data_IF_787226872989
#
_entry.id   IF_787226872989
#
_cell.length_a   1.000
_cell.length_b   1.000
_cell.length_c   1.000
_cell.angle_alpha   90.00
_cell.angle_beta   90.00
_cell.angle_gamma   90.00
#
_symmetry.space_group_name_H-M   'P 1'
#
loop_
_entity.id
_entity.type
_entity.pdbx_description
1 polymer ?
#
# COMPACT_ATOMS: atom_id res chain seq x y z
N UNK A 1 -20.76 4.59 10.87
CA UNK A 1 -21.81 4.15 10.73
C UNK A 1 -21.76 2.39 11.07
N UNK A 2 -22.67 1.73 11.90
CA UNK A 2 -21.85 0.02 12.09
C UNK A 2 -23.14 -0.59 10.98
N UNK A 3 -22.80 -1.50 9.91
CA UNK A 3 -23.47 -2.08 9.06
C UNK A 3 -24.32 -2.90 9.52
N UNK A 4 -24.43 -3.49 10.85
CA UNK A 4 -25.32 -3.98 11.44
C UNK A 4 -24.50 -5.30 11.63
N UNK A 5 -23.49 -5.78 11.26
CA UNK A 5 -22.55 -6.85 10.78
C UNK A 5 -21.84 -6.92 12.11
N UNK A 6 -21.18 -5.89 12.16
CA UNK A 6 -19.80 -6.25 13.64
C UNK A 6 -20.57 -6.31 15.10
N UNK A 7 -20.68 -7.25 15.57
CA UNK A 7 -21.00 -7.73 17.38
C UNK A 7 -20.83 -6.54 18.32
N UNK A 8 -19.76 -5.57 17.77
CA UNK A 8 -19.39 -4.51 18.78
C UNK A 8 -19.88 -2.85 18.59
N UNK A 9 -20.86 -2.89 18.36
CA UNK A 9 -21.19 -1.36 18.13
C UNK A 9 -19.92 -0.15 18.85
N UNK A 10 -19.42 -0.02 18.82
CA UNK A 10 -18.56 1.33 19.32
C UNK A 10 -18.53 2.05 18.20
N UNK A 11 -19.31 3.07 18.85
CA UNK A 11 -19.64 4.51 17.94
C UNK A 11 -17.89 5.00 17.88
N UNK A 12 -17.19 4.37 16.66
CA UNK A 12 -15.91 4.91 16.72
C UNK A 12 -16.35 5.89 15.38
N UNK A 13 -15.31 6.84 15.96
CA UNK A 13 -15.25 7.80 14.41
C UNK A 13 -13.89 7.53 13.87
N UNK A 14 -14.41 7.46 12.35
CA UNK A 14 -13.57 6.92 11.08
C UNK A 14 -13.47 7.58 10.35
N UNK A 15 -12.63 8.03 9.27
CA UNK A 15 -12.47 8.52 8.37
C UNK A 15 -12.77 7.30 7.23
N UNK A 16 -13.85 8.37 6.66
CA UNK A 16 -14.33 6.84 5.31
C UNK A 16 -13.31 7.22 3.78
N UNK A 17 -12.68 6.29 3.34
CA UNK A 17 -12.06 6.31 2.17
C UNK A 17 -13.02 5.61 0.91
N UNK A 18 -13.73 6.27 0.16
CA UNK A 18 -14.49 5.44 -0.77
C UNK A 18 -13.36 4.65 -2.10
N UNK A 19 -13.81 3.35 -2.39
CA UNK A 19 -13.02 3.33 -3.21
C UNK A 19 -13.71 2.74 -4.31
N UNK A 20 -13.21 2.94 -5.80
CA UNK A 20 -13.87 3.09 -6.97
C UNK A 20 -13.32 2.21 -7.50
N UNK A 21 -14.30 1.70 -8.64
CA UNK A 21 -13.71 0.66 -10.06
C UNK A 21 -13.02 1.65 -10.61
N UNK A 22 -12.66 1.55 -12.57
CA UNK A 22 -12.68 1.45 -13.39
C UNK A 22 -13.09 2.62 -13.64
N UNK A 23 -14.50 2.50 -13.87
CA UNK A 23 -15.46 3.22 -14.43
C UNK A 23 -15.85 4.95 -13.43
N UNK A 24 -15.30 4.71 -11.87
CA UNK A 24 -16.02 5.58 -11.51
C UNK A 24 -16.98 5.09 -10.54
N UNK A 25 -17.54 4.12 -10.22
CA UNK A 25 -18.28 3.48 -9.26
C UNK A 25 -18.22 3.06 -8.33
N UNK A 26 -18.54 3.78 -6.91
CA UNK A 26 -18.16 3.03 -5.68
C UNK A 26 -18.48 1.43 -5.22
N UNK A 27 -17.47 0.55 -5.13
CA UNK A 27 -17.82 -1.00 -4.80
C UNK A 27 -17.39 -0.98 -3.65
N UNK A 28 -16.21 -0.18 -2.86
CA UNK A 28 -15.78 -0.63 -1.05
C UNK A 28 -15.80 0.67 -1.00
N UNK A 29 -15.93 0.71 0.65
CA UNK A 29 -15.54 1.48 1.42
C UNK A 29 -14.00 1.13 2.39
N UNK A 30 -13.02 2.16 2.53
CA UNK A 30 -12.64 1.45 3.79
C UNK A 30 -12.74 2.87 5.33
N UNK A 31 -12.83 2.05 6.54
CA UNK A 31 -12.91 3.17 7.35
C UNK A 31 -12.07 2.89 8.31
N UNK A 32 -10.76 3.88 8.39
CA UNK A 32 -9.85 4.26 9.09
C UNK A 32 -10.45 5.01 10.45
N UNK A 33 -10.33 4.03 11.99
CA UNK A 33 -10.38 4.38 12.84
C UNK A 33 -9.13 6.04 13.11
N UNK A 34 -9.92 6.95 13.94
CA UNK A 34 -9.53 8.28 14.08
C UNK A 34 -8.74 8.06 15.59
N UNK A 35 -8.86 7.07 16.42
CA UNK A 35 -8.43 7.15 17.65
C UNK A 35 -7.13 5.95 17.67
N UNK A 36 -6.25 6.22 17.99
CA UNK A 36 -4.70 5.23 18.03
C UNK A 36 -4.96 4.00 18.69
N UNK A 37 -5.86 3.85 19.86
CA UNK A 37 -6.56 2.67 20.62
C UNK A 37 -7.87 2.04 19.80
N UNK A 38 -7.97 2.02 18.85
CA UNK A 38 -9.45 1.29 18.47
C UNK A 38 -8.99 -0.01 18.56
N UNK A 39 -9.82 -0.64 18.45
CA UNK A 39 -9.92 -2.31 18.37
C UNK A 39 -9.13 -2.87 17.32
N UNK A 40 -9.86 -2.01 16.08
CA UNK A 40 -10.19 -2.46 14.89
C UNK A 40 -9.62 -1.30 14.03
N UNK A 41 -8.34 -0.72 13.80
CA UNK A 41 -7.79 0.36 12.80
C UNK A 41 -8.53 0.74 11.08
N UNK A 42 -8.59 -0.61 10.95
CA UNK A 42 -9.17 -0.40 9.64
C UNK A 42 -10.39 -1.31 9.50
N UNK A 43 -11.58 -1.12 8.91
CA UNK A 43 -12.56 -1.77 8.44
C UNK A 43 -12.92 -1.79 6.82
N UNK A 44 -13.39 -2.78 6.64
CA UNK A 44 -13.20 -2.67 4.62
C UNK A 44 -14.80 -2.98 4.68
N UNK A 45 -15.64 -2.13 3.72
CA UNK A 45 -17.02 -2.89 3.51
C UNK A 45 -17.16 -3.12 2.07
N UNK A 46 -17.76 -3.66 1.62
CA UNK A 46 -17.71 -4.22 0.29
C UNK A 46 -19.05 -3.94 0.22
N UNK A 47 -19.64 -3.30 -1.08
CA UNK A 47 -21.54 -3.21 -1.92
C UNK A 47 -21.52 -5.10 -2.33
N UNK A 48 -20.75 -5.37 -2.73
CA UNK A 48 -21.23 -6.72 -3.50
C UNK A 48 -19.88 -7.61 -3.19
N UNK A 49 -20.35 -8.86 -3.23
CA UNK A 49 -19.10 -9.71 -3.56
C UNK A 49 -17.87 -10.25 -3.70
N UNK A 50 -18.05 -9.33 -5.33
CA UNK A 50 -16.47 -9.31 -6.78
C UNK A 50 -16.63 -7.43 -6.05
N UNK A 51 -16.47 -7.31 -5.39
CA UNK A 51 -16.12 -5.53 -5.23
C UNK A 51 -14.65 -5.62 -4.79
N UNK A 52 -14.17 -4.47 -5.85
CA UNK A 52 -12.72 -4.71 -5.40
C UNK A 52 -12.63 -3.87 -4.08
N UNK A 53 -11.50 -3.99 -3.94
CA UNK A 53 -10.51 -3.56 -2.63
C UNK A 53 -9.76 -2.54 -3.00
N UNK A 54 -8.60 -2.41 -3.97
CA UNK A 54 -8.10 -1.69 -4.85
C UNK A 54 -8.44 -0.75 -4.63
N UNK A 55 -7.74 0.78 -4.33
CA UNK A 55 -8.18 2.07 -4.03
C UNK A 55 -7.24 2.79 -5.10
N UNK A 56 -7.81 3.74 -6.05
CA UNK A 56 -6.80 5.26 -6.79
C UNK A 56 -7.31 3.76 -8.16
N UNK A 57 -8.14 2.88 -8.57
CA UNK A 57 -8.39 2.51 -9.69
C UNK A 57 -9.00 3.11 -11.11
N UNK A 58 -9.42 3.97 -10.41
CA UNK A 58 -9.78 5.27 -11.17
C UNK A 58 -9.36 6.42 -11.53
N UNK A 59 -7.94 6.43 -11.07
CA UNK A 59 -7.50 7.91 -11.32
C UNK A 59 -5.92 7.24 -11.95
N UNK A 60 -5.50 5.91 -12.23
CA UNK A 60 -4.48 5.71 -12.78
C UNK A 60 -4.00 5.63 -13.77
N UNK A 61 -3.39 6.16 -14.71
CA UNK A 61 -2.75 6.12 -16.47
C UNK A 61 -1.84 4.44 -16.65
N UNK A 62 -2.68 3.55 -17.06
CA UNK A 62 -1.87 2.50 -16.85
C UNK A 62 -0.96 1.94 -18.43
N UNK A 63 -0.63 3.49 -18.98
CA UNK A 63 0.08 3.35 -20.03
C UNK A 63 1.46 3.43 -19.37
N UNK A 64 1.57 4.28 -17.91
CA UNK A 64 2.74 4.39 -16.96
C UNK A 64 3.20 3.57 -16.21
N UNK A 65 4.13 3.66 -15.36
CA UNK A 65 4.47 2.46 -14.47
C UNK A 65 3.55 2.87 -13.22
N UNK A 66 3.08 1.81 -12.95
CA UNK A 66 1.89 1.86 -11.56
C UNK A 66 2.34 1.67 -10.47
N UNK A 67 2.34 2.27 -9.53
CA UNK A 67 2.94 2.08 -7.82
C UNK A 67 1.66 1.62 -7.17
N UNK A 68 2.06 0.05 -6.57
CA UNK A 68 1.26 -0.71 -5.15
C UNK A 68 1.57 -0.65 -4.37
N UNK A 69 0.80 0.06 -3.57
CA UNK A 69 1.55 0.47 -1.61
C UNK A 69 -0.13 -0.38 -0.77
N UNK A 70 0.84 -0.47 -0.17
CA UNK A 70 -0.65 -1.03 1.34
C UNK A 70 -1.39 -0.30 1.62
N UNK A 71 -1.09 1.24 2.01
CA UNK A 71 -1.99 1.74 2.04
C UNK A 71 -2.62 2.89 1.42
N UNK A 72 -3.89 3.19 1.66
CA UNK A 72 -4.40 4.46 0.70
C UNK A 72 -3.94 6.14 0.73
N UNK A 73 -3.81 6.34 2.60
CA UNK A 73 -3.24 7.52 2.52
C UNK A 73 -1.70 7.82 2.24
N UNK A 74 -0.62 6.74 1.83
CA UNK A 74 0.50 6.36 1.11
C UNK A 74 0.35 6.42 0.08
N UNK A 75 -0.69 6.18 -0.37
CA UNK A 75 -0.77 6.49 -2.22
C UNK A 75 -1.12 7.87 -2.55
N UNK A 76 -1.69 8.56 -1.93
CA UNK A 76 -2.07 10.25 -1.72
C UNK A 76 -0.84 10.80 -2.42
N UNK A 77 0.31 10.42 -1.75
CA UNK A 77 1.84 11.24 -1.63
C UNK A 77 2.40 10.25 -3.25
N UNK A 78 2.16 9.56 -4.01
CA UNK A 78 2.95 9.05 -5.12
C UNK A 78 2.20 9.56 -6.46
N UNK A 79 2.32 10.53 -7.23
CA UNK A 79 1.83 10.03 -8.81
C UNK A 79 1.21 8.42 -9.06
N UNK A 80 0.33 8.24 -9.86
CA UNK A 80 -0.26 6.50 -10.46
C UNK A 80 0.20 5.52 -9.98
N UNK A 81 -0.53 6.13 -8.61
CA UNK A 81 -0.24 4.88 -7.45
C UNK A 81 -2.00 4.18 -7.28
N UNK A 82 -1.50 2.76 -6.61
CA UNK A 82 -2.97 2.26 -6.37
C UNK A 82 -2.57 1.95 -5.09
N UNK A 83 -3.49 1.64 -4.05
CA UNK A 83 -3.47 1.06 -2.59
C UNK A 83 -4.17 -0.36 -2.36
N UNK A 84 -3.88 -0.94 -1.72
CA UNK A 84 -3.90 -2.28 -1.68
C UNK A 84 -4.49 -2.42 -0.36
N UNK A 85 -6.44 -2.82 -0.27
CA UNK A 85 -7.11 -2.43 1.43
C UNK A 85 -7.48 -3.25 1.61
N UNK A 86 -6.88 -4.27 2.57
CA UNK A 86 -6.68 -5.41 3.23
C UNK A 86 -5.83 -6.68 3.12
N UNK A 87 -5.31 -7.41 4.17
CA UNK A 87 -4.21 -8.18 4.31
C UNK A 87 -4.18 -9.52 3.76
N UNK A 88 -4.67 -9.83 2.54
CA UNK A 88 -4.32 -10.89 1.48
C UNK A 88 -4.27 -10.68 0.12
N UNK A 89 -3.37 -10.26 -0.16
CA UNK A 89 -2.72 -10.31 -1.80
C UNK A 89 -2.87 -11.36 -2.34
N UNK A 90 -4.09 -11.44 -3.47
CA UNK A 90 -3.09 -12.28 -4.79
C UNK A 90 -3.25 -11.26 -5.81
N UNK A 91 -1.82 -11.38 -5.85
CA UNK A 91 -1.01 -10.77 -7.40
C UNK A 91 -1.92 -11.08 -8.47
N UNK A 92 -2.57 -11.91 -8.59
CA UNK A 92 -2.90 -12.37 -9.88
C UNK A 92 -4.19 -10.93 -9.66
N UNK A 93 -4.76 -10.71 -8.77
CA UNK A 93 -5.65 -9.58 -8.57
C UNK A 93 -5.71 -8.44 -8.81
N UNK A 94 -4.53 -7.86 -8.73
CA UNK A 94 -3.74 -6.64 -9.16
C UNK A 94 -3.60 -5.96 -10.68
N UNK A 95 -3.82 -5.07 -10.96
CA UNK A 95 -3.70 -4.89 -12.18
C UNK A 95 -2.11 -4.43 -12.74
N UNK A 96 -2.45 -3.89 -14.12
CA UNK A 96 -0.60 -4.05 -14.58
C UNK A 96 0.43 -4.79 -14.19
N UNK A 97 0.20 -6.26 -14.46
CA UNK A 97 0.88 -6.66 -14.20
C UNK A 97 2.46 -6.64 -14.70
N UNK A 98 2.74 -6.31 -15.80
CA UNK A 98 3.87 -5.99 -16.79
C UNK A 98 4.49 -4.56 -16.11
N UNK A 99 3.65 -3.43 -15.62
CA UNK A 99 4.18 -2.34 -15.91
C UNK A 99 3.53 -1.76 -14.08
N UNK A 100 4.09 -2.22 -13.11
CA UNK A 100 3.73 -1.64 -12.05
C UNK A 100 5.06 -2.22 -11.20
N UNK A 101 4.96 -1.08 -9.70
CA UNK A 101 6.18 -1.84 -8.83
C UNK A 101 5.48 -1.72 -7.34
N UNK A 102 6.33 -2.73 -6.98
CA UNK A 102 5.22 -2.96 -5.17
C UNK A 102 6.30 -1.55 -4.10
N UNK A 103 5.69 -0.48 -3.38
CA UNK A 103 6.54 -0.05 -2.44
C UNK A 103 6.08 -0.92 -1.14
N UNK A 104 6.59 -1.31 -0.32
CA UNK A 104 5.92 -2.25 0.95
C UNK A 104 6.47 -1.16 1.96
N UNK A 105 5.86 -1.04 3.48
CA UNK A 105 6.43 -0.22 4.69
C UNK A 105 8.30 -0.61 4.83
N UNK A 106 8.81 0.39 5.41
CA UNK A 106 10.41 0.45 5.85
C UNK A 106 10.15 -0.70 6.80
N UNK A 107 10.54 -1.80 7.18
CA UNK A 107 10.16 -2.27 7.81
C UNK A 107 11.03 -3.81 8.25
N UNK A 108 12.44 -3.50 7.79
CA UNK A 108 13.26 -4.51 7.38
C UNK A 108 13.37 -5.77 8.62
N UNK A 109 13.22 -5.83 9.64
CA UNK A 109 12.75 -6.05 10.74
C UNK A 109 11.83 -7.20 11.33
N UNK A 110 10.08 -6.74 10.24
CA UNK A 110 9.16 -7.00 10.75
C UNK A 110 8.92 -8.49 9.65
N UNK A 111 8.71 -9.52 10.23
CA UNK A 111 8.70 -10.81 9.72
C UNK A 111 7.43 -11.15 8.23
N UNK A 112 6.53 -10.19 8.75
CA UNK A 112 5.61 -10.26 7.88
C UNK A 112 5.86 -9.57 6.23
N UNK A 113 6.26 -8.19 6.49
CA UNK A 113 6.75 -6.95 5.59
C UNK A 113 7.90 -7.98 4.85
N UNK A 114 8.96 -8.49 5.37
CA UNK A 114 9.67 -9.65 4.86
C UNK A 114 9.56 -10.41 4.07
N UNK A 115 8.42 -11.35 4.58
CA UNK A 115 7.87 -12.54 4.21
C UNK A 115 6.84 -12.25 2.56
N UNK A 116 6.29 -10.56 2.68
CA UNK A 116 5.49 -10.13 1.47
C UNK A 116 6.75 -9.87 0.38
N UNK A 117 7.69 -8.82 1.07
CA UNK A 117 8.81 -8.70 -0.21
C UNK A 117 9.18 -9.85 -1.05
N UNK A 118 9.99 -11.28 0.22
CA UNK A 118 10.26 -12.27 -0.50
C UNK A 118 9.27 -12.61 -1.48
N UNK A 119 7.39 -12.77 -1.46
CA UNK A 119 6.88 -13.33 -2.50
C UNK A 119 6.53 -12.27 -3.44
N UNK A 120 7.20 -11.37 -3.34
CA UNK A 120 6.68 -10.42 -4.46
C UNK A 120 8.10 -10.42 -5.37
N UNK A 121 9.01 -10.35 -4.61
CA UNK A 121 10.88 -11.15 -5.77
C UNK A 121 10.74 -12.39 -5.90
N UNK A 122 10.30 -13.54 -5.45
CA UNK A 122 9.94 -14.91 -6.07
C UNK A 122 8.74 -14.52 -7.23
N UNK A 123 8.35 -13.85 -7.38
CA UNK A 123 7.12 -14.09 -8.44
C UNK A 123 7.39 -13.08 -9.42
N UNK A 124 8.75 -12.47 -9.57
CA UNK A 124 9.42 -11.62 -10.35
C UNK A 124 8.90 -10.36 -10.40
N UNK A 125 8.07 -9.42 -9.60
CA UNK A 125 7.53 -8.33 -9.19
C UNK A 125 9.01 -7.06 -9.31
N UNK A 126 8.68 -6.07 -9.65
CA UNK A 126 9.90 -5.11 -9.56
C UNK A 126 9.28 -4.31 -8.21
N UNK A 127 10.04 -4.26 -7.18
CA UNK A 127 9.88 -3.55 -5.63
C UNK A 127 10.78 -2.51 -5.32
N UNK A 128 10.51 -2.11 -4.51
CA UNK A 128 11.42 -0.83 -4.17
C UNK A 128 11.86 -1.06 -2.41
N UNK A 129 13.26 -0.66 -2.38
CA UNK A 129 13.82 -0.80 -1.55
C UNK A 129 14.55 0.49 -0.66
N UNK A 130 14.02 -0.05 0.83
CA UNK A 130 14.22 1.15 1.66
C UNK A 130 15.64 1.11 2.33
N UNK A 131 16.20 0.32 1.76
CA UNK A 131 17.87 0.11 2.19
C UNK A 131 19.18 0.95 2.34
N UNK A 132 18.71 1.99 1.50
CA UNK A 132 19.79 3.52 1.43
C UNK A 132 18.40 4.76 1.60
N UNK A 133 17.35 4.36 2.53
CA UNK A 133 16.47 5.42 2.98
C UNK A 133 17.14 6.26 3.84
N UNK A 134 17.21 7.72 3.15
CA UNK A 134 17.52 8.75 4.55
C UNK A 134 16.78 9.06 5.76
N UNK A 135 15.30 8.09 5.29
CA UNK A 135 14.38 8.76 6.20
C UNK A 135 14.20 7.37 7.12
N UNK A 136 13.97 7.02 8.15
CA UNK A 136 13.43 5.98 9.31
C UNK A 136 12.12 5.64 9.88
N UNK A 137 11.40 6.24 9.51
CA UNK A 137 9.50 5.97 9.36
C UNK A 137 9.38 5.07 8.77
N UNK A 138 8.09 4.39 9.38
CA UNK A 138 7.89 3.06 8.28
C UNK A 138 7.36 3.48 7.02
N UNK A 139 6.72 4.52 7.04
CA UNK A 139 5.65 4.88 5.81
C UNK A 139 5.71 6.12 5.17
N UNK A 140 5.37 6.28 4.08
CA UNK A 140 5.51 7.95 3.57
C UNK A 140 4.89 8.75 4.41
N UNK A 141 3.72 8.47 4.79
CA UNK A 141 2.86 9.85 5.66
C UNK A 141 3.85 10.14 6.74
N UNK A 142 4.19 8.97 7.30
CA UNK A 142 5.35 9.38 8.62
C UNK A 142 6.61 9.96 8.12
N UNK A 143 7.28 9.55 6.86
CA UNK A 143 8.32 10.24 6.74
C UNK A 143 8.11 11.71 5.97
N UNK A 144 6.96 12.29 5.53
CA UNK A 144 6.67 13.19 5.06
C UNK A 144 6.29 14.49 6.68
N UNK A 145 5.23 14.06 7.29
CA UNK A 145 5.12 14.67 8.57
C UNK A 145 5.69 14.78 9.95
N UNK A 146 6.59 13.71 9.75
CA UNK A 146 7.26 13.65 11.19
C UNK A 146 8.86 14.08 10.92
N UNK A 147 9.44 13.66 9.10
CA UNK A 147 11.01 13.62 8.88
C UNK A 147 10.86 15.01 8.32
N UNK A 148 10.25 15.84 7.75
CA UNK A 148 9.69 16.81 6.38
C UNK A 148 10.40 16.37 5.40
N UNK A 149 9.79 15.20 4.75
CA UNK A 149 10.33 14.64 3.36
C UNK A 149 9.41 15.23 2.79
N UNK A 150 10.00 15.66 1.26
CA UNK A 150 8.77 16.20 0.02
C UNK A 150 8.56 15.05 -0.11
N UNK A 151 7.02 15.02 -0.96
CA UNK A 151 6.48 14.12 -2.13
C UNK A 151 7.28 14.00 -3.21
N UNK A 152 8.33 14.77 -3.91
CA UNK A 152 8.98 15.08 -4.85
C UNK A 152 10.14 13.92 -4.75
N UNK A 153 10.95 14.63 -3.13
CA UNK A 153 12.00 13.83 -2.52
C UNK A 153 11.82 12.68 -2.41
N UNK A 154 10.65 11.99 -2.03
CA UNK A 154 10.28 10.68 -2.10
C UNK A 154 10.14 9.52 -3.12
N UNK A 155 9.45 10.26 -4.24
CA UNK A 155 9.28 9.80 -5.89
C UNK A 155 10.88 9.97 -6.63
N UNK A 156 11.84 10.55 -6.18
CA UNK A 156 12.86 10.41 -6.57
C UNK A 156 13.73 9.41 -5.96
N UNK A 157 13.78 9.60 -5.18
CA UNK A 157 14.19 7.69 -3.95
C UNK A 157 13.58 6.79 -4.53
N UNK A 158 11.99 6.32 -4.74
CA UNK A 158 11.40 5.41 -5.16
C UNK A 158 12.05 4.88 -6.62
N UNK A 159 12.66 5.84 -7.08
CA UNK A 159 12.56 5.60 -8.78
C UNK A 159 13.94 5.32 -9.01
N UNK A 160 14.87 5.61 -8.04
CA UNK A 160 16.46 5.10 -7.88
C UNK A 160 16.85 3.81 -7.08
N UNK A 161 15.30 3.32 -6.99
CA UNK A 161 15.36 2.49 -5.84
C UNK A 161 14.66 0.92 -6.23
N UNK A 162 13.91 0.83 -7.12
CA UNK A 162 13.25 -0.40 -7.60
C UNK A 162 14.46 -1.23 -7.89
N UNK A 163 13.97 -2.63 -7.54
CA UNK A 163 14.82 -3.76 -8.64
C UNK A 163 13.68 -5.10 -8.86
N UNK A 164 14.23 -5.75 -9.70
CA UNK A 164 13.84 -6.75 -10.12
C UNK A 164 14.70 -8.06 -10.08
N UNK A 165 14.18 -9.40 -10.16
CA UNK A 165 15.15 -10.42 -10.24
C UNK A 165 16.00 -10.93 -9.27
N UNK A 166 17.00 -11.46 -9.88
CA UNK A 166 18.59 -11.30 -9.30
C UNK A 166 19.08 -10.27 -8.16
N UNK A 167 18.85 -8.55 -8.48
CA UNK A 167 18.99 -7.84 -7.94
C UNK A 167 18.37 -7.45 -6.63
N UNK A 168 16.37 -7.99 -6.85
CA UNK A 168 15.86 -7.71 -6.35
C UNK A 168 15.84 -8.87 -5.00
N UNK A 169 16.55 -9.93 -5.42
CA UNK A 169 16.73 -11.04 -4.17
C UNK A 169 18.37 -10.56 -3.52
N UNK A 170 19.25 -9.86 -4.11
CA UNK A 170 20.09 -9.55 -3.36
C UNK A 170 20.37 -8.68 -2.49
N UNK A 171 19.51 -7.60 -2.93
CA UNK A 171 18.75 -6.60 -2.21
C UNK A 171 17.86 -7.26 -0.86
N UNK A 172 16.95 -7.67 -1.05
CA UNK A 172 15.93 -8.36 0.14
C UNK A 172 16.76 -9.03 1.24
N UNK A 173 18.13 -9.69 0.60
CA UNK A 173 18.59 -10.29 1.42
C UNK A 173 19.43 -9.48 2.42
N UNK A 174 20.06 -8.83 2.06
CA UNK A 174 20.67 -7.44 2.93
C UNK A 174 19.95 -6.76 3.83
N UNK A 175 18.51 -5.99 3.30
CA UNK A 175 17.84 -5.39 3.81
C UNK A 175 16.75 -6.11 4.86
N UNK A 176 17.05 -7.55 4.81
CA UNK A 176 16.33 -7.96 6.02
C UNK A 176 17.35 -8.77 7.23
N UNK A 177 18.57 -7.70 7.16
CA UNK A 177 19.44 -7.53 8.09
C UNK A 177 19.93 -7.12 8.22
N UNK A 178 19.71 -5.33 8.42
CA UNK A 178 19.09 -4.13 8.79
C UNK A 178 18.13 -4.37 9.91
#
# INVERSE_FOLDING_TARGET
>A
VNPGTYKNETNEPRLVIPIFNKKGEIESFQGRALRKNAPQKYITIKAHEHATKIYGLDTIDESKLVFVMEGPIDSLFIDNAIAITGGSLDLAQVPCHDNRAWIMDHEPRHPDTIKRMKRLVDAGEKVVFWDKSPWKSKDINDMIMKEGATASEITDYINQNISQGLMAKLRLDKYAKI
#
